data_IF_380338014283
#
_entry.id   IF_380338014283
#
_cell.length_a   1.000
_cell.length_b   1.000
_cell.length_c   1.000
_cell.angle_alpha   90.00
_cell.angle_beta   90.00
_cell.angle_gamma   90.00
#
_symmetry.space_group_name_H-M   'P 1'
#
loop_
_entity.id
_entity.type
_entity.pdbx_description
1 polymer ?
#
# COMPACT_ATOMS: atom_id res chain seq x y z
N UNK A 1 43.83 2.24 -13.23
CA UNK A 1 42.64 0.77 -12.56
C UNK A 1 41.90 1.62 -11.64
N UNK A 2 41.86 2.70 -10.86
CA UNK A 2 41.07 3.43 -9.58
C UNK A 2 39.85 3.85 -10.72
N UNK A 3 39.86 4.36 -12.10
CA UNK A 3 38.60 4.60 -12.73
C UNK A 3 37.90 4.10 -13.02
N UNK A 4 38.41 2.76 -13.53
CA UNK A 4 37.43 1.72 -14.23
C UNK A 4 36.79 0.86 -13.16
N UNK A 5 37.39 1.12 -11.62
CA UNK A 5 36.84 0.39 -10.59
C UNK A 5 35.74 0.87 -10.56
N UNK A 6 35.77 2.84 -10.26
CA UNK A 6 34.52 3.72 -10.23
C UNK A 6 33.64 3.66 -11.46
N UNK A 7 33.69 3.49 -12.28
CA UNK A 7 32.58 3.37 -13.40
C UNK A 7 31.90 2.48 -13.17
N UNK A 8 32.87 0.86 -13.20
CA UNK A 8 32.11 -0.20 -12.66
C UNK A 8 31.09 -0.58 -11.72
N UNK A 9 31.06 -0.16 -10.54
CA UNK A 9 30.76 0.47 -9.46
C UNK A 9 29.54 1.34 -9.53
N UNK A 10 30.00 2.28 -10.30
CA UNK A 10 28.50 3.08 -11.07
C UNK A 10 27.50 2.31 -11.94
N UNK A 11 27.67 1.81 -12.31
CA UNK A 11 27.01 0.88 -13.50
C UNK A 11 26.06 -0.03 -12.52
N UNK A 12 26.87 -1.04 -11.70
CA UNK A 12 26.25 -1.77 -10.67
C UNK A 12 25.52 -1.09 -10.06
N UNK A 13 25.41 0.04 -9.11
CA UNK A 13 24.38 0.83 -8.52
C UNK A 13 23.45 1.71 -9.83
N UNK A 14 23.82 2.04 -10.41
CA UNK A 14 22.21 2.35 -11.73
C UNK A 14 21.89 1.28 -11.90
N UNK A 15 22.12 0.25 -12.47
CA UNK A 15 21.62 -1.14 -12.70
C UNK A 15 20.88 -1.53 -11.58
N UNK A 16 21.27 -1.64 -10.14
CA UNK A 16 20.52 -1.99 -9.04
C UNK A 16 19.32 -1.19 -8.34
N UNK A 17 19.38 0.20 -9.13
CA UNK A 17 18.61 1.18 -9.17
C UNK A 17 17.59 1.15 -9.97
N UNK A 18 17.82 0.72 -11.13
CA UNK A 18 16.62 0.60 -12.19
C UNK A 18 15.82 -0.76 -11.62
N UNK A 19 16.76 -1.42 -10.98
CA UNK A 19 15.79 -2.97 -11.10
C UNK A 19 14.88 -2.84 -9.83
N UNK A 20 15.56 -2.49 -9.13
CA UNK A 20 14.52 -1.90 -7.74
C UNK A 20 13.49 -0.80 -7.95
N UNK A 21 13.54 0.13 -9.00
CA UNK A 21 12.08 1.27 -9.64
C UNK A 21 11.39 0.42 -10.18
N UNK A 22 11.77 -0.89 -11.16
CA UNK A 22 10.53 -1.43 -12.02
C UNK A 22 10.51 -2.70 -11.23
N UNK A 23 10.77 -3.13 -10.04
CA UNK A 23 10.53 -4.20 -9.32
C UNK A 23 9.01 -3.88 -8.67
N UNK A 24 8.15 -4.98 -8.89
CA UNK A 24 6.68 -4.79 -8.74
C UNK A 24 7.00 -5.28 -6.93
N UNK A 25 5.89 -4.55 -6.38
CA UNK A 25 5.45 -4.67 -4.97
C UNK A 25 3.93 -5.38 -4.74
N UNK A 26 4.58 -5.15 -3.10
CA UNK A 26 2.61 -6.19 -2.72
C UNK A 26 2.63 -4.91 -1.65
N UNK A 27 1.12 -4.76 -1.14
CA UNK A 27 0.83 -4.17 -0.22
C UNK A 27 0.56 -5.17 0.62
N UNK A 28 0.02 -4.40 2.25
CA UNK A 28 -0.56 -5.17 3.32
C UNK A 28 0.35 -6.51 3.83
N UNK A 29 1.90 -6.14 3.60
CA UNK A 29 2.10 -7.81 3.80
C UNK A 29 2.37 -8.61 5.70
N UNK A 30 1.39 -7.64 6.43
CA UNK A 30 1.42 -8.08 7.19
C UNK A 30 0.74 -9.43 7.23
N UNK A 31 0.98 -10.76 8.17
CA UNK A 31 0.22 -11.75 8.04
C UNK A 31 -1.43 -11.54 8.41
N UNK A 32 -2.97 -11.67 7.77
CA UNK A 32 -3.75 -11.49 8.06
C UNK A 32 -4.11 -12.34 9.69
N UNK A 33 -3.38 -13.24 10.09
CA UNK A 33 -4.53 -13.69 11.21
C UNK A 33 -3.37 -13.37 12.69
N UNK A 34 -2.67 -12.31 12.14
CA UNK A 34 -1.77 -11.42 13.06
C UNK A 34 -2.70 -10.21 13.15
N UNK A 35 -3.24 -9.59 12.43
CA UNK A 35 -3.83 -8.14 11.96
C UNK A 35 -5.44 -7.77 13.23
N UNK A 36 -5.64 -7.23 14.00
CA UNK A 36 -6.17 -6.24 14.90
C UNK A 36 -7.20 -5.95 14.50
N UNK A 37 -6.87 -4.88 13.91
CA UNK A 37 -7.54 -3.86 13.30
C UNK A 37 -7.18 -3.27 11.94
N UNK A 38 -8.28 -2.85 10.96
CA UNK A 38 -8.13 -1.37 9.62
C UNK A 38 -8.36 -0.42 10.13
N UNK A 39 -7.47 0.60 9.88
CA UNK A 39 -8.31 1.79 10.28
C UNK A 39 -8.26 2.41 8.65
N UNK A 40 -9.49 3.21 8.30
CA UNK A 40 -9.65 3.69 6.74
C UNK A 40 -10.41 5.07 7.37
N UNK A 41 -9.42 5.88 6.97
CA UNK A 41 -9.81 7.68 6.85
C UNK A 41 -10.13 7.37 5.21
N UNK A 42 -11.33 8.36 5.48
CA UNK A 42 -12.10 7.87 4.31
C UNK A 42 -12.07 9.82 3.77
N UNK A 43 -10.33 9.95 2.82
CA UNK A 43 -10.89 11.54 2.48
C UNK A 43 -12.17 12.34 1.42
N UNK A 44 -12.99 11.73 1.13
CA UNK A 44 -14.37 11.94 0.36
C UNK A 44 -15.19 12.32 1.32
N UNK A 45 -15.38 12.09 2.69
CA UNK A 45 -16.63 12.05 3.74
C UNK A 45 -15.52 12.85 5.23
N UNK A 46 -14.52 12.42 5.22
CA UNK A 46 -13.78 13.48 6.32
C UNK A 46 -13.71 12.21 7.52
N UNK A 47 -14.38 11.11 6.94
CA UNK A 47 -14.67 9.88 7.96
C UNK A 47 -13.48 8.72 8.12
N UNK A 48 -13.11 8.42 10.17
CA UNK A 48 -12.83 7.41 9.94
C UNK A 48 -13.51 6.49 10.64
N UNK A 49 -13.46 4.94 9.67
CA UNK A 49 -13.84 3.66 10.16
C UNK A 49 -12.84 2.75 10.27
N UNK A 50 -13.37 2.07 11.69
CA UNK A 50 -12.53 0.96 12.27
C UNK A 50 -12.90 -0.42 11.97
N UNK A 51 -12.35 -1.54 11.29
CA UNK A 51 -13.02 -2.88 10.65
C UNK A 51 -11.85 -3.57 11.99
N UNK A 52 -13.03 -4.81 12.53
CA UNK A 52 -12.22 -5.40 13.74
C UNK A 52 -12.70 -6.57 13.64
N UNK A 53 -13.66 -7.22 12.46
CA UNK A 53 -14.21 -8.04 12.10
C UNK A 53 -13.37 -8.55 11.77
N UNK A 54 -12.78 -9.94 12.07
CA UNK A 54 -11.89 -11.38 11.29
C UNK A 54 -12.26 -11.65 9.90
N UNK A 55 -13.51 -11.27 9.65
CA UNK A 55 -13.77 -12.22 8.36
C UNK A 55 -13.71 -11.21 7.48
N UNK A 56 -13.91 -9.81 7.79
CA UNK A 56 -13.79 -8.72 7.16
C UNK A 56 -12.06 -8.11 6.65
N UNK A 57 -11.72 -8.36 7.77
CA UNK A 57 -10.19 -8.53 8.11
C UNK A 57 -9.28 -8.96 7.04
N UNK A 58 -10.02 -10.55 6.74
CA UNK A 58 -9.18 -11.70 5.93
C UNK A 58 -9.74 -11.15 4.17
N UNK A 59 -10.78 -11.17 4.47
CA UNK A 59 -11.36 -10.48 3.23
C UNK A 59 -10.82 -9.15 2.43
N UNK A 60 -10.49 -8.30 3.45
CA UNK A 60 -9.83 -6.78 2.93
C UNK A 60 -8.45 -7.34 2.52
N UNK A 61 -7.55 -7.92 3.79
CA UNK A 61 -6.39 -8.68 3.39
C UNK A 61 -5.82 -9.16 1.85
N UNK A 62 -6.87 -10.23 1.57
CA UNK A 62 -7.14 -10.92 0.36
C UNK A 62 -6.82 -9.96 -1.00
N UNK A 63 -8.24 -9.02 -0.92
CA UNK A 63 -7.77 -8.39 -2.05
C UNK A 63 -7.02 -7.48 -2.11
N UNK A 64 -6.23 -7.26 -1.17
CA UNK A 64 -4.45 -6.11 -1.50
C UNK A 64 -3.71 -6.95 -1.18
N UNK A 65 -3.53 -8.25 -0.96
CA UNK A 65 -2.97 -9.25 -1.50
C UNK A 65 -2.80 -9.98 -2.88
N UNK A 66 -3.83 -10.27 -3.48
CA UNK A 66 -4.15 -10.26 -5.01
C UNK A 66 -3.66 -9.73 -5.89
N UNK A 67 -2.89 -8.71 -5.76
CA UNK A 67 -3.05 -7.32 -6.23
C UNK A 67 -1.05 -6.53 -6.42
N UNK A 68 -0.20 -6.92 -7.61
CA UNK A 68 1.01 -6.19 -7.96
C UNK A 68 0.93 -4.32 -8.46
N UNK A 69 1.91 -3.71 -7.55
CA UNK A 69 1.92 -2.73 -7.68
C UNK A 69 3.08 -2.36 -8.72
N UNK A 70 3.23 -1.63 -9.72
CA UNK A 70 4.23 -1.20 -10.54
C UNK A 70 4.80 0.67 -9.75
N UNK A 71 5.50 1.26 -9.42
CA UNK A 71 5.75 2.50 -8.93
C UNK A 71 5.50 3.16 -10.86
N UNK A 72 4.85 4.43 -10.71
CA UNK A 72 5.08 5.77 -11.79
C UNK A 72 5.56 6.66 -11.77
N UNK A 73 5.11 6.95 -10.42
CA UNK A 73 5.53 8.46 -10.28
C UNK A 73 5.80 8.78 -8.74
N UNK A 74 6.22 10.12 -8.51
CA UNK A 74 6.25 10.67 -7.32
C UNK A 74 5.33 11.56 -7.03
N UNK A 75 4.83 11.18 -5.57
CA UNK A 75 3.66 11.19 -5.17
C UNK A 75 4.41 13.00 -4.34
N UNK A 76 2.74 13.95 -4.84
CA UNK A 76 2.95 14.98 -4.01
C UNK A 76 2.69 15.06 -2.43
N UNK A 77 2.77 15.93 -2.36
CA UNK A 77 2.07 16.00 -0.68
C UNK A 77 0.75 16.56 -1.14
N UNK A 78 0.14 16.96 -1.67
CA UNK A 78 -1.34 16.87 -1.69
C UNK A 78 -1.99 15.86 -2.63
N UNK A 79 -1.36 15.14 -2.77
CA UNK A 79 -2.04 14.29 -4.13
C UNK A 79 -2.38 12.70 -3.21
N UNK A 80 -3.74 12.56 -3.37
CA UNK A 80 -4.48 11.30 -3.41
C UNK A 80 -4.22 10.57 -1.65
N UNK A 81 -6.24 11.12 -1.71
CA UNK A 81 -6.36 10.87 -0.22
C UNK A 81 -7.62 10.57 -0.03
N UNK A 82 -8.39 9.31 -1.06
CA UNK A 82 -9.45 8.67 -1.25
C UNK A 82 -9.47 7.83 0.37
N UNK A 83 -8.88 7.04 0.38
CA UNK A 83 -8.86 5.54 1.74
C UNK A 83 -7.61 5.70 2.16
N UNK A 84 -7.33 6.47 3.19
CA UNK A 84 -5.73 6.70 3.61
C UNK A 84 -6.11 5.51 4.55
N UNK A 85 -5.16 4.23 4.43
CA UNK A 85 -5.29 3.17 5.25
C UNK A 85 -4.00 2.58 5.89
N UNK A 86 -4.52 2.46 7.16
CA UNK A 86 -3.15 1.54 8.35
C UNK A 86 -3.59 0.50 8.92
N UNK A 87 -3.13 -0.48 9.00
CA UNK A 87 -3.01 -1.85 9.61
C UNK A 87 -2.49 -1.74 11.01
N UNK A 88 -3.09 -2.42 11.95
CA UNK A 88 -3.23 -2.73 13.49
C UNK A 88 -2.85 -3.97 13.21
N UNK A 89 -1.54 -4.16 14.50
CA UNK A 89 -1.26 -5.89 15.12
C UNK A 89 -2.25 -6.08 16.03
N UNK A 90 -2.50 -7.50 16.50
CA UNK A 90 -3.54 -7.61 17.81
C UNK A 90 -2.88 -7.33 18.71
N UNK A 91 -1.28 -7.20 18.47
CA UNK A 91 -0.28 -6.42 19.67
C UNK A 91 -0.71 -4.78 19.99
N UNK A 92 -1.39 -4.14 19.24
CA UNK A 92 -2.23 -2.79 19.03
C UNK A 92 -1.27 -1.82 18.69
N UNK A 93 0.12 -2.43 18.28
CA UNK A 93 0.75 -1.48 17.24
C UNK A 93 1.05 -1.78 15.77
N UNK A 94 0.95 -0.60 15.50
CA UNK A 94 0.97 -0.22 14.06
C UNK A 94 1.99 -1.17 13.09
N UNK A 95 1.45 -1.75 12.27
CA UNK A 95 2.15 -2.54 10.99
C UNK A 95 2.62 -1.48 10.68
N UNK A 96 3.80 -0.65 9.71
CA UNK A 96 4.66 0.28 9.49
C UNK A 96 4.87 -0.47 7.67
N UNK A 97 5.78 0.45 7.05
CA UNK A 97 6.11 -0.47 6.04
C UNK A 97 4.87 -0.37 4.70
N UNK A 98 4.54 -1.43 4.15
CA UNK A 98 3.96 -1.53 3.29
C UNK A 98 2.29 -1.94 3.38
N UNK A 99 2.01 -1.61 4.98
CA UNK A 99 0.88 -1.73 5.72
C UNK A 99 0.67 -0.15 5.83
N UNK A 100 0.80 0.93 5.20
CA UNK A 100 0.47 2.24 5.70
C UNK A 100 -0.25 2.81 4.02
N UNK A 101 -0.44 2.68 3.39
CA UNK A 101 -0.98 3.38 2.33
C UNK A 101 -2.40 4.26 1.99
N UNK A 102 -2.51 4.42 0.91
CA UNK A 102 -3.85 5.08 0.36
C UNK A 102 -4.51 4.22 -0.74
N UNK A 103 -5.31 3.83 -0.74
CA UNK A 103 -5.98 3.26 -1.94
C UNK A 103 -6.78 4.68 -2.85
N UNK A 104 -6.42 4.80 -3.66
CA UNK A 104 -7.43 5.78 -4.47
C UNK A 104 -7.98 5.15 -5.91
N UNK A 105 -7.98 3.94 -6.36
CA UNK A 105 -8.98 3.06 -7.32
C UNK A 105 -8.93 1.90 -7.15
N UNK A 106 -9.18 0.77 -7.71
CA UNK A 106 -9.29 -0.71 -7.43
C UNK A 106 -7.86 -0.95 -8.17
N UNK A 107 -7.16 0.21 -9.10
CA UNK A 107 -5.72 -0.51 -10.16
C UNK A 107 -4.63 0.76 -9.61
N UNK A 108 -4.92 2.07 -8.10
CA UNK A 108 -3.97 3.20 -8.08
C UNK A 108 -4.09 3.18 -6.33
N UNK A 109 -2.76 2.94 -5.84
CA UNK A 109 -2.66 3.42 -4.57
C UNK A 109 -1.28 4.38 -4.61
N UNK A 110 -1.27 4.94 -3.49
CA UNK A 110 0.15 6.06 -2.99
C UNK A 110 0.42 5.06 -1.62
N UNK A 111 1.71 5.23 -1.95
CA UNK A 111 2.60 4.13 -0.38
C UNK A 111 4.12 5.03 -0.48
N UNK A 112 4.30 5.76 0.68
CA UNK A 112 5.80 6.74 0.90
C UNK A 112 5.30 7.24 -0.27
N UNK A 113 6.57 7.76 -1.06
CA UNK A 113 6.85 8.80 -1.80
C UNK A 113 6.46 8.40 -3.05
N UNK A 114 5.82 7.29 -3.22
CA UNK A 114 5.26 6.96 -4.92
C UNK A 114 3.99 7.09 -4.72
N UNK A 115 3.70 7.14 -5.88
CA UNK A 115 2.49 6.45 -6.85
C UNK A 115 2.63 4.67 -7.70
N UNK A 116 1.23 4.24 -7.34
CA UNK A 116 1.74 2.81 -7.79
C UNK A 116 0.45 2.80 -8.81
N UNK A 117 0.44 1.78 -9.86
CA UNK A 117 -0.95 1.22 -10.72
C UNK A 117 -0.26 -0.66 -10.77
N UNK A 118 -1.70 -1.24 -10.46
CA UNK A 118 -1.54 -2.67 -10.40
C UNK A 118 -1.03 -2.94 -12.37
N UNK A 119 -0.22 -3.93 -11.87
CA UNK A 119 0.43 -4.49 -13.14
C UNK A 119 0.12 -5.82 -12.75
N UNK A 120 -1.11 -6.44 -12.34
CA UNK A 120 -1.52 -7.70 -11.92
C UNK A 120 -2.76 -7.84 -10.93
N UNK A 121 -4.12 -8.15 -11.41
CA UNK A 121 -5.57 -7.53 -10.41
C UNK A 121 -5.77 -6.41 -10.35
N UNK A 122 -6.79 -6.31 -9.50
CA UNK A 122 -7.44 -5.18 -9.29
C UNK A 122 -7.84 -5.77 -7.31
N UNK A 123 -8.04 -4.20 -6.73
CA UNK A 123 -8.27 -4.13 -5.38
C UNK A 123 -9.83 -4.20 -5.48
N UNK A 124 -10.62 -4.50 -4.52
CA UNK A 124 -12.18 -4.86 -4.71
C UNK A 124 -12.68 -3.05 -3.86
N UNK A 125 -12.24 -1.85 -5.13
CA UNK A 125 -12.18 -1.12 -4.10
C UNK A 125 -13.63 -0.86 -3.64
N UNK A 126 -14.87 -1.13 -4.25
CA UNK A 126 -15.71 -0.71 -4.15
C UNK A 126 -16.45 -1.41 -2.63
N UNK A 127 -15.69 -2.87 -2.10
CA UNK A 127 -16.15 -3.52 -1.10
C UNK A 127 -15.43 -3.20 -0.44
N UNK A 128 -14.27 -2.54 -0.64
CA UNK A 128 -13.55 -1.79 0.61
C UNK A 128 -14.14 -0.09 1.05
N UNK A 129 -14.61 0.17 0.32
CA UNK A 129 -15.34 1.72 0.29
C UNK A 129 -16.47 1.34 0.88
N UNK A 130 -17.36 0.14 0.39
CA UNK A 130 -18.63 0.33 1.13
C UNK A 130 -18.52 -0.26 2.75
N UNK A 131 -17.39 -0.96 3.28
CA UNK A 131 -17.24 -0.98 4.09
C UNK A 131 -16.37 -0.34 5.14
N UNK A 132 -15.94 0.68 4.58
CA UNK A 132 -15.43 2.24 5.10
C UNK A 132 -16.72 3.09 5.43
N UNK A 133 -17.47 3.26 5.23
CA UNK A 133 -18.95 3.69 4.87
C UNK A 133 -19.61 3.30 6.08
N UNK A 134 -20.10 1.97 6.20
CA UNK A 134 -20.80 0.84 7.23
C UNK A 134 -20.01 1.05 8.79
N UNK A 135 -18.79 1.19 8.65
CA UNK A 135 -18.55 0.98 9.61
C UNK A 135 -17.05 2.17 10.13
N UNK A 136 -18.38 3.79 9.86
CA UNK A 136 -18.14 4.96 10.51
C UNK A 136 -18.09 5.43 11.78
N UNK A 137 -17.23 5.79 12.42
CA UNK A 137 -17.47 6.40 13.56
C UNK A 137 -17.66 7.98 13.92
#
# INVERSE_FOLDING_TARGET
MKKRFFIGLAVVLAVGLVIWYVSPIRIADADPADVGEIVIFNGNNGKLSRITDADEIEKVMETLHSVRFMRTKLAGAHDGFNLDTAIYLKSGERAGGWNDFVINSADSIKAGAFFYKAAGGTIDYDYIEQLSKERQE
#
